data_IF_830025788160
#
_entry.id   IF_830025788160
#
_cell.length_a   1.000
_cell.length_b   1.000
_cell.length_c   1.000
_cell.angle_alpha   90.00
_cell.angle_beta   90.00
_cell.angle_gamma   90.00
#
_symmetry.space_group_name_H-M   'P 1'
#
loop_
_entity.id
_entity.type
_entity.pdbx_description
1 polymer ?
#
# COMPACT_ATOMS: atom_id res chain seq x y z
N UNK A 1 -66.07 -29.82 -42.01
CA UNK A 1 -66.21 -29.97 -40.89
C UNK A 1 -64.68 -31.16 -40.28
N UNK A 2 -63.84 -30.42 -40.46
CA UNK A 2 -62.36 -30.69 -40.46
C UNK A 2 -61.47 -30.45 -39.18
N UNK A 3 -60.81 -31.90 -38.49
CA UNK A 3 -60.07 -31.78 -37.14
C UNK A 3 -58.76 -30.59 -37.54
N UNK A 4 -58.27 -29.79 -36.81
CA UNK A 4 -57.17 -28.76 -36.93
C UNK A 4 -56.64 -29.32 -35.74
N UNK A 5 -55.52 -30.25 -35.10
CA UNK A 5 -54.48 -30.10 -33.90
C UNK A 5 -53.84 -29.16 -33.75
N UNK A 6 -54.06 -28.57 -32.48
CA UNK A 6 -53.14 -27.06 -31.99
C UNK A 6 -52.31 -28.10 -30.92
N UNK A 7 -51.23 -28.25 -31.34
CA UNK A 7 -49.64 -28.46 -30.93
C UNK A 7 -49.38 -27.52 -29.92
N UNK A 8 -49.24 -27.60 -28.17
CA UNK A 8 -48.83 -26.88 -27.23
C UNK A 8 -47.24 -27.34 -27.09
N UNK A 9 -46.74 -26.70 -27.67
CA UNK A 9 -45.14 -26.34 -27.24
C UNK A 9 -45.15 -25.87 -26.21
N UNK A 10 -44.64 -27.05 -25.12
CA UNK A 10 -43.50 -26.55 -24.03
C UNK A 10 -42.31 -26.25 -24.03
N UNK A 11 -42.28 -25.04 -23.75
CA UNK A 11 -40.82 -24.17 -23.69
C UNK A 11 -40.42 -24.33 -22.04
N UNK A 12 -39.68 -25.62 -21.69
CA UNK A 12 -39.45 -25.85 -20.01
C UNK A 12 -37.82 -24.55 -20.24
N UNK A 13 -38.07 -23.55 -19.87
CA UNK A 13 -36.92 -22.79 -19.44
C UNK A 13 -35.87 -23.75 -18.12
N UNK A 14 -35.17 -24.16 -18.96
CA UNK A 14 -33.83 -24.64 -17.74
C UNK A 14 -33.28 -23.41 -17.36
N UNK A 15 -33.39 -22.48 -16.27
CA UNK A 15 -32.64 -21.51 -15.39
C UNK A 15 -31.79 -22.11 -15.10
N UNK A 16 -30.51 -22.31 -15.52
CA UNK A 16 -29.23 -22.87 -14.54
C UNK A 16 -28.87 -21.77 -13.68
N UNK A 17 -29.30 -22.29 -12.15
CA UNK A 17 -29.17 -22.02 -11.07
C UNK A 17 -27.12 -21.98 -10.90
N UNK A 18 -26.19 -21.10 -11.92
CA UNK A 18 -24.92 -21.25 -11.96
C UNK A 18 -24.60 -20.33 -10.04
N UNK A 19 -24.63 -21.28 -9.09
CA UNK A 19 -24.25 -21.12 -7.50
C UNK A 19 -23.05 -20.30 -7.97
N UNK A 20 -22.96 -19.01 -7.44
CA UNK A 20 -21.52 -18.97 -7.61
C UNK A 20 -20.64 -19.76 -6.27
N UNK A 21 -19.91 -20.54 -6.39
CA UNK A 21 -18.98 -20.81 -5.05
C UNK A 21 -18.44 -20.23 -4.49
N UNK A 22 -18.85 -19.98 -3.17
CA UNK A 22 -18.26 -18.85 -2.45
C UNK A 22 -16.57 -18.88 -2.55
N UNK A 23 -16.00 -18.24 -2.58
CA UNK A 23 -14.54 -18.38 -2.20
C UNK A 23 -14.23 -18.90 -1.29
N UNK A 24 -13.19 -20.18 -1.58
CA UNK A 24 -12.53 -20.79 -0.85
C UNK A 24 -12.34 -20.58 0.97
N UNK A 25 -12.72 -20.86 1.87
CA UNK A 25 -12.18 -20.18 3.02
C UNK A 25 -10.54 -20.02 2.90
N UNK A 26 -9.78 -19.41 3.33
CA UNK A 26 -8.64 -18.79 2.69
C UNK A 26 -7.41 -19.88 4.22
N UNK A 27 -6.93 -20.71 3.18
CA UNK A 27 -6.06 -22.25 3.58
C UNK A 27 -5.03 -21.07 4.98
N UNK A 28 -4.51 -21.97 5.80
CA UNK A 28 -3.52 -21.35 6.76
C UNK A 28 -2.43 -20.62 5.85
N UNK A 29 -1.88 -19.66 6.42
CA UNK A 29 -0.88 -18.58 6.02
C UNK A 29 0.28 -20.13 6.00
N UNK A 30 0.88 -19.44 4.35
CA UNK A 30 2.29 -20.51 4.16
C UNK A 30 3.32 -20.25 5.07
N UNK A 31 4.14 -21.37 5.34
CA UNK A 31 5.00 -21.20 6.22
C UNK A 31 5.73 -20.49 6.59
N UNK A 32 6.58 -19.92 5.18
CA UNK A 32 7.58 -19.05 5.15
C UNK A 32 6.62 -17.38 5.25
N UNK A 33 5.91 -17.44 5.17
CA UNK A 33 5.08 -16.09 5.21
C UNK A 33 4.75 -16.06 6.91
N UNK A 34 4.42 -16.73 7.37
CA UNK A 34 4.33 -17.30 9.19
C UNK A 34 5.97 -16.74 9.37
N UNK A 35 6.82 -17.86 9.14
CA UNK A 35 8.30 -17.40 9.69
C UNK A 35 8.84 -16.12 9.62
N UNK A 36 7.98 -15.43 8.39
CA UNK A 36 8.46 -13.95 7.96
C UNK A 36 7.89 -12.50 8.69
N UNK A 37 6.89 -13.00 8.77
CA UNK A 37 5.91 -12.50 10.12
C UNK A 37 6.14 -12.49 11.17
N UNK A 38 6.68 -14.07 12.29
CA UNK A 38 7.55 -13.80 13.16
C UNK A 38 8.64 -13.01 13.50
N UNK A 39 9.72 -12.87 12.49
CA UNK A 39 11.24 -12.10 12.34
C UNK A 39 10.65 -11.17 11.76
N UNK A 40 9.62 -10.23 11.40
CA UNK A 40 9.47 -9.31 11.55
C UNK A 40 8.63 -8.50 12.70
N UNK A 41 8.02 -9.33 13.75
CA UNK A 41 7.64 -9.02 14.70
C UNK A 41 8.44 -8.80 15.59
N UNK A 42 10.20 -9.62 15.71
CA UNK A 42 10.72 -10.09 16.61
C UNK A 42 12.16 -8.61 16.26
N UNK A 43 12.30 -8.04 15.09
CA UNK A 43 13.32 -7.51 14.46
C UNK A 43 12.67 -5.58 15.13
N UNK A 44 11.47 -5.67 15.28
CA UNK A 44 10.79 -4.42 14.29
C UNK A 44 9.36 -4.59 15.56
N UNK A 45 9.41 -4.99 16.80
CA UNK A 45 7.97 -4.82 17.79
C UNK A 45 7.53 -3.54 17.69
N UNK A 46 8.22 -2.75 17.73
CA UNK A 46 7.29 -1.45 17.89
C UNK A 46 7.78 -0.40 16.89
N UNK A 47 7.89 -1.13 15.54
CA UNK A 47 7.48 -0.73 14.42
C UNK A 47 6.41 -0.04 14.33
N UNK A 48 5.89 1.31 13.79
CA UNK A 48 4.52 1.50 13.37
C UNK A 48 3.46 0.69 12.18
N UNK A 49 4.40 0.04 11.31
CA UNK A 49 3.33 -1.06 10.86
C UNK A 49 3.22 -2.25 11.04
N UNK A 50 3.98 -2.75 12.95
CA UNK A 50 4.11 -3.83 13.36
C UNK A 50 2.72 -3.70 14.11
N UNK A 51 2.62 -2.42 15.07
CA UNK A 51 1.59 -2.22 15.46
C UNK A 51 0.25 -1.90 14.85
N UNK A 52 0.22 -1.87 13.47
CA UNK A 52 -1.18 -1.66 12.57
C UNK A 52 -1.08 -2.72 12.14
N UNK A 53 -0.58 -3.85 12.23
CA UNK A 53 -0.87 -5.27 11.80
C UNK A 53 -1.25 -6.14 12.75
N UNK A 54 -0.86 -6.00 14.12
CA UNK A 54 -1.53 -6.53 15.15
C UNK A 54 -2.80 -6.08 15.89
N UNK A 55 -3.22 -4.50 15.30
CA UNK A 55 -4.53 -4.02 15.88
C UNK A 55 -5.28 -5.00 14.33
N UNK A 56 -5.04 -4.66 13.45
CA UNK A 56 -5.80 -5.30 12.32
C UNK A 56 -5.69 -6.85 12.19
N UNK A 57 -5.34 -7.54 12.87
CA UNK A 57 -5.11 -8.95 13.25
C UNK A 57 -6.55 -8.80 14.53
N UNK A 58 -5.91 -7.99 15.47
CA UNK A 58 -6.99 -8.58 16.72
C UNK A 58 -8.81 -7.92 16.02
N UNK A 59 -8.74 -7.02 15.10
CA UNK A 59 -9.69 -6.95 14.71
C UNK A 59 -10.25 -7.63 13.67
N UNK A 60 -10.03 -8.32 13.00
CA UNK A 60 -10.58 -9.64 12.09
C UNK A 60 -10.77 -10.68 12.95
N UNK A 61 -9.79 -10.42 14.04
CA UNK A 61 -10.50 -11.82 15.32
C UNK A 61 -12.11 -11.50 15.65
N UNK A 62 -11.57 -10.22 15.82
CA UNK A 62 -13.31 -9.87 16.48
C UNK A 62 -14.58 -9.84 15.97
N UNK A 63 -14.53 -9.63 14.91
CA UNK A 63 -15.28 -9.99 13.65
C UNK A 63 -15.53 -11.25 13.21
N UNK A 64 -14.42 -12.18 13.17
CA UNK A 64 -14.66 -13.64 12.97
C UNK A 64 -15.85 -14.30 13.97
N UNK A 65 -15.37 -13.80 15.41
CA UNK A 65 -15.73 -14.16 16.50
C UNK A 65 -17.77 -13.20 16.94
N UNK A 66 -17.65 -12.08 16.61
CA UNK A 66 -19.34 -12.05 15.93
C UNK A 66 -18.98 -11.62 14.69
N UNK A 67 -20.35 -12.71 14.03
CA UNK A 67 -20.80 -12.76 12.75
C UNK A 67 -21.94 -11.32 12.12
N UNK A 68 -22.42 -10.95 13.15
CA UNK A 68 -23.02 -9.67 12.99
C UNK A 68 -22.31 -8.47 12.14
N UNK A 69 -20.88 -8.34 12.85
CA UNK A 69 -19.88 -7.49 12.27
C UNK A 69 -19.65 -7.86 10.97
N UNK A 70 -19.17 -9.06 10.61
CA UNK A 70 -18.71 -9.95 9.52
C UNK A 70 -17.33 -8.79 8.62
N UNK A 71 -16.58 -9.77 8.42
CA UNK A 71 -15.16 -9.05 7.50
C UNK A 71 -15.32 -7.67 6.55
N UNK A 72 -16.70 -7.85 6.46
CA UNK A 72 -16.28 -6.38 5.00
C UNK A 72 -17.12 -5.24 5.69
N UNK A 73 -17.24 -5.12 6.99
CA UNK A 73 -17.63 -3.96 8.04
C UNK A 73 -16.53 -3.77 8.44
N UNK A 74 -15.54 -4.52 8.80
CA UNK A 74 -14.31 -3.44 9.27
C UNK A 74 -13.70 -2.72 8.94
N UNK A 75 -13.04 -1.84 9.54
CA UNK A 75 -12.70 -0.39 9.05
C UNK A 75 -11.32 -0.47 8.44
N UNK A 76 -11.23 0.23 7.11
CA UNK A 76 -10.35 0.67 5.83
C UNK A 76 -9.15 0.97 7.00
N UNK A 77 -8.20 -0.06 7.21
CA UNK A 77 -6.85 0.47 7.84
C UNK A 77 -6.16 1.35 6.48
N UNK A 78 -6.13 2.67 7.36
CA UNK A 78 -5.12 3.65 6.50
C UNK A 78 -3.88 4.08 6.86
N UNK A 79 -2.71 3.55 6.25
CA UNK A 79 -1.26 4.36 6.64
C UNK A 79 -0.95 5.62 6.08
N UNK A 80 -0.25 6.75 6.62
CA UNK A 80 0.09 7.32 5.93
C UNK A 80 1.57 7.65 5.76
N UNK A 81 2.16 7.83 4.85
CA UNK A 81 3.71 8.17 4.93
C UNK A 81 4.36 9.61 4.41
N UNK A 82 5.68 10.53 4.40
CA UNK A 82 6.17 11.42 3.97
C UNK A 82 7.15 10.80 2.75
N UNK A 83 6.98 11.36 1.37
CA UNK A 83 7.63 11.20 0.89
C UNK A 83 9.05 12.01 0.48
N UNK A 84 10.19 12.13 0.31
CA UNK A 84 11.30 12.94 0.35
C UNK A 84 11.77 12.50 -0.75
N UNK A 85 11.75 13.80 -1.84
CA UNK A 85 12.55 13.79 -3.20
C UNK A 85 13.77 14.65 -2.96
N UNK A 86 14.99 13.88 -3.07
CA UNK A 86 16.60 14.36 -3.00
C UNK A 86 17.18 14.78 -3.89
N UNK A 87 17.97 15.85 -4.29
CA UNK A 87 18.62 15.56 -5.40
C UNK A 87 20.43 15.62 -4.79
N UNK A 88 21.20 15.64 -5.15
CA UNK A 88 23.01 15.84 -4.80
C UNK A 88 23.18 17.53 -5.41
N UNK A 89 23.69 17.94 -4.88
CA UNK A 89 24.37 19.39 -5.29
C UNK A 89 24.90 19.62 -6.42
N UNK A 90 25.34 18.49 -7.31
CA UNK A 90 25.54 18.16 -8.71
C UNK A 90 24.89 17.68 -9.36
N UNK A 91 23.69 18.00 -9.24
CA UNK A 91 22.68 17.00 -9.75
C UNK A 91 22.33 18.71 -11.11
N UNK A 92 22.69 18.29 -12.66
CA UNK A 92 21.48 18.93 -13.47
C UNK A 92 20.44 18.57 -14.07
N UNK A 93 19.51 19.57 -14.62
CA UNK A 93 18.51 18.83 -15.15
C UNK A 93 17.40 17.96 -14.02
N UNK A 94 17.17 18.81 -13.14
CA UNK A 94 16.27 18.72 -12.36
C UNK A 94 14.71 18.90 -12.86
N UNK A 95 13.78 17.64 -13.18
CA UNK A 95 13.10 18.00 -13.28
C UNK A 95 11.89 18.31 -12.20
N UNK A 96 11.47 19.99 -12.85
CA UNK A 96 10.72 20.49 -11.70
C UNK A 96 9.51 20.02 -11.21
N UNK A 97 8.46 19.64 -12.31
CA UNK A 97 7.86 18.45 -11.84
C UNK A 97 7.22 17.63 -11.04
N UNK A 98 8.39 16.50 -11.04
CA UNK A 98 8.61 15.58 -10.87
C UNK A 98 7.55 15.21 -9.49
N UNK A 99 8.01 16.08 -8.41
CA UNK A 99 7.39 16.10 -6.77
C UNK A 99 5.88 15.93 -7.10
N UNK A 100 5.23 17.01 -7.59
CA UNK A 100 3.78 16.58 -8.12
C UNK A 100 3.07 15.62 -8.64
N UNK A 101 4.02 14.87 -10.05
CA UNK A 101 3.84 14.30 -11.03
C UNK A 101 4.02 12.68 -9.93
N UNK A 102 4.90 12.46 -8.49
CA UNK A 102 4.82 11.69 -7.72
C UNK A 102 3.41 11.25 -6.81
N UNK A 103 3.12 13.04 -6.46
CA UNK A 103 1.87 12.99 -5.50
C UNK A 103 0.76 12.31 -6.72
N UNK A 104 0.81 12.97 -7.43
CA UNK A 104 -0.40 12.55 -8.60
C UNK A 104 -0.28 10.43 -8.97
N UNK A 105 0.73 10.12 -9.25
CA UNK A 105 0.92 8.61 -9.21
C UNK A 105 1.15 7.66 -8.24
N UNK A 106 1.23 8.26 -6.96
CA UNK A 106 1.07 7.63 -5.56
C UNK A 106 -0.22 7.80 -4.87
N UNK A 107 -0.61 8.74 -4.71
CA UNK A 107 -1.83 9.35 -4.05
C UNK A 107 -2.92 9.89 -4.66
N UNK A 108 -2.98 10.61 -5.03
CA UNK A 108 -4.03 11.72 -5.66
C UNK A 108 -4.55 11.13 -7.23
N UNK A 109 -3.96 10.48 -7.87
CA UNK A 109 -4.69 10.20 -9.41
C UNK A 109 -5.22 11.08 -9.63
N UNK A 110 -5.80 10.54 -10.96
CA UNK A 110 -6.10 9.51 -11.70
C UNK A 110 -4.43 9.19 -12.26
N UNK A 111 -3.71 8.30 -12.44
CA UNK A 111 -2.76 7.50 -13.34
C UNK A 111 -3.14 6.84 -13.92
N UNK A 112 -2.76 6.66 -15.26
CA UNK A 112 -2.41 5.87 -16.12
C UNK A 112 -2.48 3.88 -15.96
N UNK A 113 -1.96 3.52 -14.84
CA UNK A 113 -1.17 2.78 -14.25
C UNK A 113 -1.79 1.76 -13.64
N UNK A 114 -2.92 3.08 -12.53
CA UNK A 114 -2.99 3.10 -11.44
C UNK A 114 -2.40 3.60 -10.34
N UNK A 115 -2.71 4.50 -9.12
CA UNK A 115 -2.13 5.06 -8.19
C UNK A 115 -1.25 3.96 -7.27
N UNK A 116 -0.41 4.59 -6.22
CA UNK A 116 0.16 3.28 -5.77
C UNK A 116 -1.28 2.99 -4.19
N UNK A 117 -1.82 4.07 -3.95
CA UNK A 117 -3.12 4.23 -3.01
C UNK A 117 -3.99 3.11 -3.65
N UNK A 118 -4.54 3.28 -4.93
CA UNK A 118 -5.60 2.60 -5.84
C UNK A 118 -5.01 0.84 -5.82
N UNK A 119 -3.86 0.73 -6.40
CA UNK A 119 -3.29 -0.50 -6.10
C UNK A 119 -3.28 -0.91 -5.32
N UNK A 120 -3.08 -0.80 -3.86
CA UNK A 120 -3.22 -1.73 -2.36
C UNK A 120 -4.26 -1.81 -2.08
N UNK A 121 -5.77 -0.58 -2.24
CA UNK A 121 -6.74 -0.70 -1.71
C UNK A 121 -7.79 -1.79 -2.99
N UNK A 122 -7.55 -1.84 -4.08
CA UNK A 122 -8.41 -3.31 -5.11
C UNK A 122 -7.43 -4.40 -4.10
N UNK A 123 -5.80 -4.56 -4.07
CA UNK A 123 -5.37 -5.40 -4.14
C UNK A 123 -5.60 -5.92 -2.35
N UNK A 124 -6.24 -5.14 -1.57
CA UNK A 124 -6.48 -5.42 -0.34
C UNK A 124 -8.21 -5.66 -0.03
N UNK A 125 -9.48 -5.61 -1.39
CA UNK A 125 -10.21 -5.62 -0.92
C UNK A 125 -10.97 -4.57 0.00
N UNK A 126 -10.35 -3.40 -0.14
CA UNK A 126 -10.59 -2.31 0.74
C UNK A 126 -10.53 -2.28 2.14
N UNK A 127 -9.40 -3.21 2.44
CA UNK A 127 -9.18 -3.38 3.68
C UNK A 127 -7.86 -2.46 4.17
N UNK A 128 -7.08 -2.21 3.15
CA UNK A 128 -6.15 -1.16 3.53
C UNK A 128 -5.91 0.03 2.11
N UNK A 129 -5.71 0.75 2.62
CA UNK A 129 -5.54 2.22 2.28
C UNK A 129 -4.31 3.09 2.42
N UNK A 130 -3.61 3.05 1.54
CA UNK A 130 -2.24 4.25 1.71
C UNK A 130 -2.71 5.49 1.31
N UNK A 131 -1.91 6.75 1.94
CA UNK A 131 -2.08 7.99 1.92
C UNK A 131 -0.88 8.13 2.02
N UNK A 132 -0.71 9.55 1.65
CA UNK A 132 0.77 10.11 2.00
C UNK A 132 0.99 11.45 1.39
N UNK A 133 2.07 12.25 1.62
CA UNK A 133 2.90 13.92 1.15
C UNK A 133 4.00 13.76 0.53
N UNK A 134 3.67 14.13 -0.82
CA UNK A 134 5.34 14.29 -2.26
C UNK A 134 6.07 15.64 -1.55
N UNK A 135 7.36 15.20 -0.79
CA UNK A 135 8.14 16.94 -0.69
C UNK A 135 9.22 17.28 -1.68
N UNK A 136 9.60 17.89 -2.13
CA UNK A 136 9.64 17.90 -3.37
C UNK A 136 11.05 18.53 -3.65
N UNK A 137 12.22 18.49 -3.81
CA UNK A 137 13.49 18.78 -4.46
C UNK A 137 14.68 19.13 -3.04
N UNK A 138 14.41 18.38 -2.07
CA UNK A 138 15.63 18.40 -1.07
C UNK A 138 17.20 18.84 -1.55
N UNK A 139 18.09 19.44 -1.52
CA UNK A 139 19.05 19.30 -1.91
C UNK A 139 19.78 19.01 -0.68
N UNK A 140 20.49 18.11 -0.77
CA UNK A 140 21.82 17.49 0.21
C UNK A 140 23.35 18.36 -0.42
N UNK A 141 23.93 18.46 0.68
CA UNK A 141 25.55 19.04 0.93
C UNK A 141 26.00 18.72 0.18
N UNK A 142 26.21 17.40 -0.43
CA UNK A 142 27.17 16.60 -1.26
C UNK A 142 26.87 16.28 -2.91
N UNK A 143 27.89 15.51 -3.27
CA UNK A 143 27.36 15.36 -5.00
C UNK A 143 27.32 13.80 -4.57
N UNK A 144 26.51 13.50 -6.16
CA UNK A 144 26.21 11.97 -6.13
C UNK A 144 27.17 10.79 -5.76
N UNK A 145 28.28 10.91 -5.91
CA UNK A 145 29.57 10.37 -5.73
C UNK A 145 30.07 9.82 -3.97
N UNK A 146 29.64 11.04 -3.08
CA UNK A 146 29.70 11.14 -1.75
C UNK A 146 28.49 9.98 -0.87
N UNK A 147 26.99 9.96 -1.54
CA UNK A 147 25.99 9.16 -1.42
C UNK A 147 25.67 7.98 -1.88
N UNK A 148 26.31 7.52 -3.58
CA UNK A 148 26.30 6.31 -4.07
C UNK A 148 27.61 5.61 -3.82
N UNK A 149 28.54 6.72 -3.53
CA UNK A 149 30.17 6.01 -3.60
C UNK A 149 30.35 5.97 -5.25
N UNK A 150 31.68 5.94 -5.87
CA UNK A 150 32.22 5.88 -7.11
C UNK A 150 31.40 5.11 -7.62
N UNK A 151 31.67 5.52 -9.19
CA UNK A 151 31.04 4.83 -10.30
C UNK A 151 31.79 3.50 -10.29
N UNK A 152 30.43 1.81 -10.36
CA UNK A 152 31.23 0.69 -10.28
C UNK A 152 31.66 -0.22 -9.25
N UNK A 153 31.17 0.86 -8.02
CA UNK A 153 31.53 -0.07 -6.61
C UNK A 153 30.74 -0.36 -6.20
N UNK A 154 29.41 -0.57 -6.59
CA UNK A 154 27.75 -1.54 -6.20
C UNK A 154 27.56 -0.64 -5.26
N UNK A 155 28.21 0.77 -4.64
CA UNK A 155 27.55 1.17 -3.06
C UNK A 155 28.61 1.22 -2.28
N UNK A 156 29.45 0.54 -3.04
CA UNK A 156 30.69 0.43 -1.94
C UNK A 156 30.92 1.96 -1.40
N UNK A 157 31.28 2.20 -0.05
CA UNK A 157 31.75 3.89 0.14
C UNK A 157 30.51 4.93 -0.19
N UNK A 158 29.35 4.28 -0.37
CA UNK A 158 28.53 5.33 -0.48
C UNK A 158 28.13 5.52 1.46
N UNK A 159 27.24 6.88 1.23
CA UNK A 159 26.95 7.19 1.77
C UNK A 159 25.27 7.28 2.17
N UNK A 160 24.47 6.35 1.83
CA UNK A 160 22.78 6.60 1.34
C UNK A 160 22.46 6.95 2.77
N UNK A 161 22.21 6.62 3.82
CA UNK A 161 21.74 6.79 5.26
C UNK A 161 22.12 8.23 5.82
N UNK A 162 23.45 9.01 5.26
CA UNK A 162 23.38 9.89 5.47
C UNK A 162 23.10 10.95 4.25
N UNK A 163 22.25 10.46 3.11
CA UNK A 163 21.94 11.05 2.23
C UNK A 163 20.17 11.11 2.83
N UNK A 164 19.83 10.38 2.85
CA UNK A 164 18.37 10.17 4.28
C UNK A 164 18.02 11.37 5.13
N UNK A 165 19.64 11.14 6.11
CA UNK A 165 19.33 11.94 7.22
C UNK A 165 19.48 13.27 6.91
N UNK A 166 20.10 14.32 6.04
CA UNK A 166 20.61 15.12 5.58
C UNK A 166 19.32 15.71 5.01
N UNK A 167 18.34 14.81 4.33
CA UNK A 167 16.97 15.66 3.98
C UNK A 167 15.92 15.70 4.99
N UNK A 168 15.91 14.73 6.06
CA UNK A 168 14.96 14.96 6.95
C UNK A 168 15.60 15.94 8.11
N UNK A 169 16.77 16.43 8.10
CA UNK A 169 17.49 17.46 8.83
C UNK A 169 16.69 18.88 8.03
N UNK A 170 16.61 18.92 6.65
CA UNK A 170 16.38 19.86 6.36
C UNK A 170 14.96 20.38 5.87
N UNK A 171 13.79 19.03 6.29
CA UNK A 171 12.75 19.77 6.23
C UNK A 171 12.00 19.59 7.06
N UNK A 172 12.45 18.84 8.80
CA UNK A 172 12.25 18.93 10.07
C UNK A 172 11.75 20.49 10.26
N UNK A 173 12.08 21.39 9.85
CA UNK A 173 11.45 22.77 9.76
C UNK A 173 10.09 23.08 9.65
N UNK A 174 10.09 22.55 8.51
CA UNK A 174 8.68 22.86 8.24
C UNK A 174 7.62 21.34 7.67
N UNK A 175 8.18 19.85 7.95
CA UNK A 175 7.20 19.35 8.03
C UNK A 175 6.91 18.55 9.33
N UNK A 176 5.66 18.40 9.61
CA UNK A 176 5.39 17.47 10.92
C UNK A 176 5.49 15.89 10.61
N UNK A 177 6.22 15.26 10.92
CA UNK A 177 6.47 13.82 10.78
C UNK A 177 5.57 12.99 12.09
N UNK A 178 4.84 14.02 12.97
CA UNK A 178 3.83 13.66 13.56
C UNK A 178 2.25 13.65 12.87
N UNK A 179 2.52 13.93 11.61
CA UNK A 179 1.17 13.63 11.29
C UNK A 179 0.80 12.44 10.25
N UNK A 180 2.38 12.17 10.20
CA UNK A 180 2.28 10.17 9.73
C UNK A 180 3.07 9.53 10.69
N UNK A 181 2.27 9.59 11.80
CA UNK A 181 2.49 8.98 13.12
C UNK A 181 1.26 7.93 12.74
N UNK A 182 1.37 6.62 12.64
CA UNK A 182 0.19 5.82 12.26
C UNK A 182 -0.24 4.96 13.33
N UNK A 183 0.29 4.59 14.62
CA UNK A 183 0.19 4.21 15.58
C UNK A 183 -0.42 4.72 16.78
N UNK A 184 -0.21 6.23 16.84
CA UNK A 184 -0.35 7.20 17.86
C UNK A 184 0.56 7.16 19.10
N UNK A 185 1.77 6.41 19.03
CA UNK A 185 2.74 6.49 20.35
C UNK A 185 4.01 7.44 20.09
N UNK A 186 4.00 8.14 18.83
CA UNK A 186 4.33 9.58 19.63
C UNK A 186 6.60 9.54 19.97
#
# INVERSE_FOLDING_TARGET
MNNLMVLAVFFTLFTSLHGTIPPMKGGPLPEKVREHTEMMQSEYPNSNMAHIIQKWVVDKQKAILNPEIGINNLETLTTSFPVLVGKYADAVNVQTDAPQQLQAELFDGPWPTLTMREFYLENSYNQFELDGMVYGWIEVSGPESLYTGPYGTFGMGGHAATFVREMIDSVDAYVNFADFDNDGDG
#
